data_IF_182680962748
#
_entry.id   IF_182680962748
#
_cell.length_a   1.000
_cell.length_b   1.000
_cell.length_c   1.000
_cell.angle_alpha   90.00
_cell.angle_beta   90.00
_cell.angle_gamma   90.00
#
_symmetry.space_group_name_H-M   'P 1'
#
loop_
_entity.id
_entity.type
_entity.pdbx_description
1 polymer ?
#
# COMPACT_ATOMS: atom_id res chain seq x y z
N UNK A 1 15.88 -18.57 -28.51
CA UNK A 1 16.72 -17.90 -27.36
C UNK A 1 17.78 -16.74 -27.35
N UNK A 2 17.83 -15.51 -27.18
CA UNK A 2 19.09 -14.58 -26.93
C UNK A 2 19.49 -14.59 -25.69
N UNK A 3 20.57 -14.63 -25.26
CA UNK A 3 21.01 -14.42 -23.92
C UNK A 3 21.22 -13.20 -23.62
N UNK A 4 20.52 -12.68 -22.61
CA UNK A 4 21.28 -11.03 -22.15
C UNK A 4 22.39 -11.32 -21.33
N UNK A 5 23.15 -10.43 -21.16
CA UNK A 5 24.08 -10.81 -20.29
C UNK A 5 24.51 -8.61 -20.07
N UNK A 6 23.91 -8.91 -18.62
CA UNK A 6 24.07 -7.46 -18.48
C UNK A 6 25.83 -6.41 -18.34
N UNK A 7 26.06 -5.65 -18.60
CA UNK A 7 27.54 -5.35 -18.05
C UNK A 7 27.05 -3.87 -17.42
N UNK A 8 27.68 -3.65 -16.60
CA UNK A 8 27.76 -2.39 -15.67
C UNK A 8 29.21 -1.33 -16.18
N UNK A 9 29.11 -0.68 -16.69
CA UNK A 9 30.59 -0.10 -16.92
C UNK A 9 30.50 1.21 -15.90
N UNK A 10 31.56 1.66 -15.11
CA UNK A 10 31.59 2.80 -14.03
C UNK A 10 32.34 3.74 -15.02
N UNK A 11 31.71 5.03 -15.25
CA UNK A 11 32.10 6.46 -15.64
C UNK A 11 31.30 7.01 -16.43
N UNK A 12 30.62 7.81 -16.12
CA UNK A 12 30.51 8.95 -16.85
C UNK A 12 30.12 9.45 -18.20
N UNK A 13 29.12 9.84 -18.38
CA UNK A 13 28.91 11.15 -19.55
C UNK A 13 28.30 10.72 -20.98
N UNK A 14 27.03 10.85 -20.63
CA UNK A 14 26.42 10.40 -22.45
C UNK A 14 25.90 9.29 -23.00
N UNK A 15 24.64 8.84 -23.15
CA UNK A 15 23.98 8.23 -23.52
C UNK A 15 23.33 9.08 -24.93
N UNK A 16 23.88 8.39 -26.29
CA UNK A 16 23.16 8.64 -27.47
C UNK A 16 22.73 7.35 -28.24
N UNK A 17 21.12 7.36 -28.07
CA UNK A 17 20.65 6.54 -28.94
C UNK A 17 21.09 5.83 -30.34
N UNK A 18 21.52 5.56 -30.65
CA UNK A 18 21.55 4.76 -31.78
C UNK A 18 20.61 3.64 -32.19
N UNK A 19 20.12 4.10 -32.95
CA UNK A 19 18.30 3.57 -34.09
C UNK A 19 19.32 2.36 -35.25
N UNK A 20 18.85 1.03 -34.71
CA UNK A 20 19.37 0.23 -36.06
C UNK A 20 18.10 0.09 -36.77
N UNK A 21 18.52 -0.19 -37.62
CA UNK A 21 17.21 -0.54 -38.85
C UNK A 21 16.45 -1.65 -39.10
N UNK A 22 14.95 -1.84 -39.22
CA UNK A 22 14.09 -2.48 -40.03
C UNK A 22 14.27 -3.86 -40.50
N UNK A 23 13.58 -4.66 -40.73
CA UNK A 23 12.79 -5.14 -42.19
C UNK A 23 11.43 -5.01 -42.38
N UNK A 24 10.54 -3.91 -42.73
CA UNK A 24 9.94 -3.49 -43.65
C UNK A 24 8.14 -4.99 -44.03
N UNK A 25 7.37 -4.22 -43.53
CA UNK A 25 6.74 -4.61 -44.48
C UNK A 25 5.51 -3.23 -44.90
N UNK A 26 4.79 -3.56 -46.07
CA UNK A 26 4.31 -2.48 -46.32
C UNK A 26 3.20 -1.97 -46.32
N UNK A 27 2.48 -0.76 -45.73
CA UNK A 27 1.53 -0.45 -46.00
C UNK A 27 0.30 1.07 -46.05
N UNK A 28 1.65 2.02 -45.77
CA UNK A 28 0.76 3.40 -45.79
C UNK A 28 1.93 4.63 -46.43
N UNK A 29 1.41 5.22 -47.79
CA UNK A 29 2.51 5.78 -48.08
C UNK A 29 2.11 7.38 -48.31
N UNK A 30 1.11 7.23 -48.36
CA UNK A 30 0.33 8.68 -48.81
C UNK A 30 -0.09 9.60 -47.41
N UNK A 31 0.12 9.71 -46.34
CA UNK A 31 -0.41 10.55 -45.29
C UNK A 31 0.53 11.10 -44.29
N UNK A 32 1.79 10.52 -44.36
CA UNK A 32 2.94 11.20 -43.57
C UNK A 32 3.50 12.76 -44.23
N UNK A 33 3.25 12.56 -46.02
CA UNK A 33 3.89 13.60 -46.65
C UNK A 33 3.29 15.08 -46.20
N UNK A 34 1.85 14.91 -45.83
CA UNK A 34 0.61 16.17 -45.64
C UNK A 34 1.20 16.59 -44.19
N UNK A 35 1.33 15.93 -43.41
CA UNK A 35 2.20 16.46 -41.85
C UNK A 35 3.43 16.98 -41.61
N UNK A 36 4.36 16.51 -42.94
CA UNK A 36 5.76 17.26 -42.58
C UNK A 36 5.20 18.53 -43.37
N UNK A 37 4.86 18.80 -44.18
CA UNK A 37 4.74 20.42 -45.48
C UNK A 37 4.31 21.19 -44.21
N UNK A 38 2.93 20.69 -43.28
CA UNK A 38 2.19 21.23 -42.69
C UNK A 38 2.76 21.94 -41.33
N UNK A 39 3.56 20.93 -40.44
CA UNK A 39 4.80 21.43 -39.65
C UNK A 39 6.08 22.48 -39.94
N UNK A 40 6.50 22.24 -40.83
CA UNK A 40 7.54 23.64 -41.83
C UNK A 40 7.21 24.87 -41.60
N UNK A 41 5.52 25.19 -41.91
CA UNK A 41 5.25 25.94 -42.02
C UNK A 41 4.98 26.99 -40.60
N UNK A 42 4.39 26.42 -39.86
CA UNK A 42 3.86 27.14 -38.37
C UNK A 42 4.94 27.12 -37.88
N UNK A 43 6.99 26.35 -38.14
CA UNK A 43 7.54 27.48 -37.32
C UNK A 43 8.23 28.69 -38.40
N UNK A 44 7.91 29.12 -38.78
CA UNK A 44 8.26 30.17 -39.88
C UNK A 44 7.99 31.34 -39.35
N UNK A 45 5.94 31.61 -39.16
CA UNK A 45 5.30 32.32 -38.39
C UNK A 45 5.64 32.85 -36.99
N UNK A 46 6.86 32.00 -36.29
CA UNK A 46 6.50 32.31 -35.10
C UNK A 46 7.66 32.73 -34.72
N UNK A 47 8.98 33.00 -35.32
CA UNK A 47 10.21 33.60 -35.60
C UNK A 47 10.40 35.08 -35.75
N UNK A 48 9.12 35.61 -36.06
CA UNK A 48 9.00 36.80 -36.55
C UNK A 48 8.13 37.29 -35.70
N UNK A 49 7.22 37.29 -34.62
CA UNK A 49 6.95 38.15 -33.74
C UNK A 49 8.05 38.78 -32.67
N UNK A 50 8.33 40.26 -33.16
CA UNK A 50 9.44 41.06 -32.15
C UNK A 50 9.39 40.95 -30.55
N UNK A 51 9.93 40.11 -29.86
CA UNK A 51 9.81 39.82 -28.59
C UNK A 51 9.44 40.83 -27.39
N UNK A 52 8.47 40.71 -26.64
CA UNK A 52 7.95 42.43 -26.38
C UNK A 52 9.12 42.40 -25.12
N UNK A 53 9.13 44.29 -25.04
CA UNK A 53 9.93 44.54 -24.44
C UNK A 53 10.11 43.95 -22.90
N UNK A 54 11.06 44.01 -22.70
CA UNK A 54 11.03 43.41 -21.03
C UNK A 54 10.65 44.10 -19.79
N UNK A 55 9.05 42.76 -19.33
CA UNK A 55 8.88 43.76 -18.46
C UNK A 55 9.69 44.14 -17.09
N UNK A 56 9.60 45.30 -16.42
CA UNK A 56 10.14 45.74 -14.97
C UNK A 56 9.75 44.40 -13.98
N UNK A 57 11.41 43.41 -14.16
CA UNK A 57 11.18 42.55 -12.83
C UNK A 57 10.82 43.36 -11.96
N UNK A 58 9.65 42.54 -11.04
CA UNK A 58 9.57 43.18 -10.19
C UNK A 58 10.58 43.10 -8.57
N UNK A 59 10.93 44.23 -8.23
CA UNK A 59 11.49 43.83 -7.30
C UNK A 59 11.04 42.78 -6.14
N UNK A 60 11.71 42.35 -6.02
CA UNK A 60 11.58 41.34 -5.07
C UNK A 60 11.03 41.84 -3.76
N UNK A 61 9.79 41.65 -3.61
CA UNK A 61 9.67 42.36 -2.03
C UNK A 61 10.18 41.30 -1.09
N UNK A 62 11.27 41.64 -0.34
CA UNK A 62 11.68 40.45 0.83
C UNK A 62 10.65 40.41 1.97
N UNK A 63 9.59 39.80 1.78
CA UNK A 63 8.50 39.46 3.20
C UNK A 63 9.21 38.97 4.30
N UNK A 64 9.87 39.19 5.80
CA UNK A 64 10.40 38.89 6.50
C UNK A 64 9.95 37.46 6.23
N UNK A 65 11.54 36.66 6.31
CA UNK A 65 11.33 35.44 6.66
C UNK A 65 10.84 35.27 7.98
N UNK A 66 9.71 34.17 8.22
CA UNK A 66 9.04 33.99 8.86
C UNK A 66 9.87 33.72 10.72
N UNK A 67 10.50 34.23 11.57
CA UNK A 67 11.46 33.79 12.83
C UNK A 67 10.35 32.29 13.12
N UNK A 68 11.26 31.23 12.93
CA UNK A 68 10.88 30.25 14.03
C UNK A 68 10.84 30.03 14.87
N UNK A 69 9.95 29.97 15.47
CA UNK A 69 8.78 30.22 16.75
C UNK A 69 10.18 29.09 18.15
N UNK A 70 10.53 29.11 18.82
CA UNK A 70 11.01 28.47 19.95
C UNK A 70 9.99 27.19 20.32
N UNK A 71 10.76 25.69 19.87
CA UNK A 71 9.57 24.60 20.81
C UNK A 71 10.11 25.31 22.37
N UNK A 72 8.00 24.97 22.90
CA UNK A 72 8.29 25.30 24.33
C UNK A 72 8.84 23.90 24.77
N UNK A 73 9.93 24.40 26.13
CA UNK A 73 10.60 23.81 26.66
C UNK A 73 9.94 22.46 27.05
N UNK A 74 8.52 22.40 27.96
CA UNK A 74 7.90 21.27 28.59
C UNK A 74 7.69 20.40 27.17
N UNK A 75 7.04 20.64 25.93
CA UNK A 75 6.75 20.58 25.03
C UNK A 75 8.10 19.13 24.36
N UNK A 76 8.92 19.80 24.28
CA UNK A 76 10.34 18.82 24.21
C UNK A 76 10.22 18.30 25.08
N UNK A 77 10.52 18.19 25.87
CA UNK A 77 10.68 17.54 27.52
C UNK A 77 9.42 16.17 26.84
N UNK A 78 8.11 16.42 27.24
CA UNK A 78 7.48 15.44 26.34
C UNK A 78 7.87 14.46 25.50
N UNK A 79 8.09 15.33 24.35
CA UNK A 79 8.47 14.53 22.60
C UNK A 79 9.84 13.74 23.48
N UNK A 80 10.73 13.78 24.72
CA UNK A 80 11.83 13.60 24.62
C UNK A 80 12.06 12.23 25.28
N UNK A 81 10.76 12.32 26.28
CA UNK A 81 10.33 11.43 27.44
C UNK A 81 9.47 10.13 26.70
N UNK A 82 8.90 10.80 25.34
CA UNK A 82 8.08 9.59 24.76
C UNK A 82 8.96 8.92 23.54
N UNK A 83 10.04 9.59 23.02
CA UNK A 83 11.11 8.85 22.24
C UNK A 83 11.55 7.57 22.65
N UNK A 84 12.27 8.13 24.25
CA UNK A 84 13.10 6.91 25.14
C UNK A 84 11.90 6.09 25.81
N UNK A 85 10.81 6.32 25.89
CA UNK A 85 10.17 5.01 26.46
C UNK A 85 9.58 4.24 25.33
N UNK A 86 9.49 5.01 23.76
CA UNK A 86 9.18 3.50 22.80
C UNK A 86 10.11 3.18 22.38
N UNK A 87 11.65 3.96 22.40
CA UNK A 87 12.85 3.20 22.17
C UNK A 87 12.94 1.76 23.56
N UNK A 88 13.16 2.44 24.82
CA UNK A 88 13.18 1.08 25.91
C UNK A 88 11.91 -0.33 25.94
N UNK A 89 10.96 0.30 24.93
CA UNK A 89 9.70 -0.38 24.97
C UNK A 89 9.48 -0.47 26.96
N UNK A 90 9.28 0.92 27.29
CA UNK A 90 8.84 1.25 28.15
C UNK A 90 7.16 1.66 28.50
N UNK A 91 6.19 0.84 27.99
CA UNK A 91 4.90 1.04 27.85
C UNK A 91 4.11 2.31 29.02
N UNK A 92 4.67 1.98 30.29
CA UNK A 92 3.76 3.04 31.30
C UNK A 92 4.36 4.34 31.18
N UNK A 93 5.68 4.61 30.81
CA UNK A 93 6.03 5.82 30.66
C UNK A 93 5.44 6.22 29.61
N UNK A 94 5.68 5.62 28.35
CA UNK A 94 4.90 5.76 27.06
C UNK A 94 3.63 6.06 27.77
N UNK A 95 2.58 5.58 28.07
CA UNK A 95 0.95 6.13 28.25
C UNK A 95 1.41 7.41 29.33
N UNK A 96 2.04 7.68 30.20
CA UNK A 96 2.13 9.04 30.58
C UNK A 96 1.92 9.83 29.91
N UNK A 97 3.14 9.86 28.67
CA UNK A 97 2.88 11.06 27.81
C UNK A 97 1.57 11.40 27.13
N UNK A 98 0.33 10.25 26.78
CA UNK A 98 -0.74 10.13 26.10
C UNK A 98 -1.83 11.19 26.74
N UNK A 99 -3.20 11.41 26.05
CA UNK A 99 -4.29 11.85 26.47
C UNK A 99 -5.03 10.47 27.31
N UNK A 100 -5.80 10.90 27.98
CA UNK A 100 -7.06 9.49 28.49
C UNK A 100 -8.02 9.62 27.46
N UNK A 101 -7.86 10.48 26.49
CA UNK A 101 -9.00 10.24 25.71
C UNK A 101 -8.43 9.69 24.11
N UNK A 102 -7.10 9.22 24.64
CA UNK A 102 -6.53 8.52 23.72
C UNK A 102 -6.59 6.72 23.95
N UNK A 103 -6.77 6.90 25.32
CA UNK A 103 -6.63 5.50 25.48
C UNK A 103 -7.38 4.49 25.21
N UNK A 104 -8.51 4.41 24.68
CA UNK A 104 -9.56 3.23 23.93
C UNK A 104 -8.97 3.24 22.64
N UNK A 105 -8.29 3.90 21.83
CA UNK A 105 -7.87 4.07 20.48
C UNK A 105 -6.45 3.13 20.80
N UNK A 106 -5.81 3.02 22.06
CA UNK A 106 -4.26 2.34 22.21
C UNK A 106 -4.96 0.88 22.97
N UNK A 107 -5.62 0.43 23.22
CA UNK A 107 -5.77 -0.88 24.01
C UNK A 107 -4.94 -1.97 22.93
N UNK A 108 -5.51 -1.67 21.90
CA UNK A 108 -4.76 -2.78 20.60
C UNK A 108 -2.95 -3.08 20.79
N UNK A 109 -3.00 -1.33 20.62
CA UNK A 109 -1.72 -1.53 20.36
C UNK A 109 -0.71 -1.60 21.85
N UNK A 110 -1.11 -1.39 23.15
CA UNK A 110 -0.63 -2.08 24.12
C UNK A 110 -0.38 -3.50 24.26
N UNK A 111 -1.25 -4.45 24.09
CA UNK A 111 -0.88 -5.90 23.71
C UNK A 111 0.53 -6.08 22.85
N UNK A 112 0.71 -5.33 21.95
CA UNK A 112 1.58 -5.47 21.22
C UNK A 112 3.09 -4.91 21.19
N UNK A 113 2.96 -4.15 22.57
CA UNK A 113 4.26 -2.80 22.60
C UNK A 113 5.28 -3.63 22.92
N UNK A 114 6.12 -3.18 22.01
CA UNK A 114 7.58 -3.77 21.62
C UNK A 114 8.44 -2.46 21.78
N UNK A 115 9.78 -2.92 22.04
CA UNK A 115 10.63 -1.68 22.38
C UNK A 115 11.13 -1.41 20.81
N UNK A 116 11.31 -0.09 20.77
CA UNK A 116 11.79 0.81 19.09
C UNK A 116 13.10 -0.05 18.78
N UNK A 117 13.93 0.41 19.90
CA UNK A 117 15.24 -0.07 19.48
C UNK A 117 15.84 1.38 19.69
N UNK A 118 17.27 1.14 19.93
CA UNK A 118 18.08 2.40 19.91
C UNK A 118 19.05 2.36 19.22
N UNK A 119 19.72 3.23 18.35
CA UNK A 119 20.73 3.12 17.58
C UNK A 119 22.38 2.75 18.34
N UNK A 120 22.86 2.18 17.58
CA UNK A 120 24.13 1.85 18.22
C UNK A 120 25.61 2.43 17.91
N UNK A 121 25.02 3.93 17.40
CA UNK A 121 26.10 4.67 17.22
C UNK A 121 25.94 5.91 18.14
N UNK A 122 26.60 6.97 18.35
CA UNK A 122 26.64 8.46 18.38
C UNK A 122 25.36 9.00 17.35
N UNK A 123 24.38 8.22 17.23
CA UNK A 123 23.54 9.00 16.32
C UNK A 123 22.15 9.05 17.35
N UNK A 124 22.02 10.51 17.25
CA UNK A 124 20.51 10.92 18.01
C UNK A 124 19.45 9.82 17.62
N UNK A 125 18.56 9.50 18.58
CA UNK A 125 17.94 8.44 19.01
C UNK A 125 16.32 9.15 17.78
N UNK A 126 16.29 10.45 18.11
CA UNK A 126 14.87 11.16 17.42
C UNK A 126 15.66 12.36 16.67
N UNK A 127 15.01 12.97 15.89
CA UNK A 127 15.08 14.71 15.52
C UNK A 127 13.70 14.63 14.92
N UNK A 128 13.74 16.15 15.61
CA UNK A 128 12.24 16.86 15.44
C UNK A 128 12.35 17.68 14.13
N UNK A 129 11.58 17.51 13.01
CA UNK A 129 11.94 17.85 11.24
C UNK A 129 11.25 19.18 10.90
N UNK A 130 10.01 19.24 11.54
CA UNK A 130 9.38 20.26 11.91
C UNK A 130 8.41 20.46 13.01
N UNK A 131 8.04 21.85 13.36
CA UNK A 131 7.02 21.79 14.53
C UNK A 131 5.96 23.06 14.67
N UNK A 132 4.46 22.82 14.66
CA UNK A 132 4.38 24.89 14.61
C UNK A 132 3.27 24.39 16.25
N UNK A 133 3.29 25.65 16.75
CA UNK A 133 1.82 25.97 17.34
C UNK A 133 0.48 25.99 16.92
N UNK A 134 -0.29 25.31 16.82
CA UNK A 134 -1.57 25.46 16.50
C UNK A 134 -2.58 26.40 17.10
N UNK A 135 -2.52 26.21 18.70
CA UNK A 135 -2.96 27.22 19.47
C UNK A 135 -1.89 27.58 20.77
N UNK A 136 -2.12 27.89 22.01
CA UNK A 136 -1.23 28.30 22.87
C UNK A 136 -1.28 27.16 23.78
N UNK A 137 -2.08 26.19 23.52
CA UNK A 137 -2.74 24.56 24.37
C UNK A 137 -2.47 23.32 23.10
N UNK A 138 -1.86 23.80 21.74
CA UNK A 138 -2.58 22.50 20.86
C UNK A 138 -0.88 23.14 19.90
N UNK A 139 -0.03 21.79 19.63
CA UNK A 139 0.76 21.92 18.51
C UNK A 139 1.02 20.69 17.83
N UNK A 140 1.43 20.53 17.11
CA UNK A 140 2.28 19.12 16.02
C UNK A 140 3.57 19.06 16.05
N UNK A 141 4.38 18.21 15.62
CA UNK A 141 5.44 17.59 15.54
C UNK A 141 5.95 16.69 14.65
N UNK A 142 6.48 17.16 13.36
CA UNK A 142 6.77 15.88 12.74
C UNK A 142 8.57 15.53 12.91
N UNK A 143 8.52 14.24 13.79
CA UNK A 143 9.16 13.46 14.21
C UNK A 143 10.28 12.47 13.25
N UNK A 144 11.57 12.37 13.32
CA UNK A 144 12.36 11.13 12.52
C UNK A 144 13.21 10.83 13.74
N UNK A 145 12.29 9.44 14.12
CA UNK A 145 12.90 8.32 15.35
C UNK A 145 12.99 7.39 14.72
N UNK A 146 14.79 6.58 15.43
CA UNK A 146 15.06 5.39 15.07
C UNK A 146 13.92 3.94 15.76
N UNK A 147 13.86 3.21 14.59
CA UNK A 147 12.84 2.04 14.72
C UNK A 147 13.75 0.79 14.28
N UNK A 148 13.95 -0.30 14.72
CA UNK A 148 14.31 -1.53 14.05
C UNK A 148 15.13 -1.28 13.56
N UNK A 149 16.27 -0.75 13.40
CA UNK A 149 17.25 -0.38 12.90
C UNK A 149 17.46 0.46 11.80
N UNK A 150 16.07 1.41 11.50
CA UNK A 150 16.01 2.47 10.67
C UNK A 150 15.19 3.58 11.53
N UNK A 151 15.25 5.03 10.45
CA UNK A 151 14.76 6.05 10.62
C UNK A 151 13.29 5.67 10.23
N UNK A 152 12.17 6.63 11.37
CA UNK A 152 10.72 6.51 11.19
C UNK A 152 10.16 7.91 11.03
N UNK A 153 9.84 8.28 10.16
CA UNK A 153 9.08 9.66 10.48
C UNK A 153 7.22 9.81 10.43
N UNK A 154 7.17 10.89 11.49
CA UNK A 154 5.73 10.80 11.97
C UNK A 154 5.42 12.36 12.26
N UNK A 155 4.26 12.51 11.85
CA UNK A 155 3.98 13.70 12.68
C UNK A 155 2.87 13.24 13.72
N UNK A 156 2.96 13.91 15.05
CA UNK A 156 2.18 13.78 15.80
C UNK A 156 1.87 15.23 16.59
N UNK A 157 0.86 15.01 17.38
CA UNK A 157 -0.12 16.11 17.69
C UNK A 157 -0.12 15.74 19.56
N UNK A 158 0.15 17.05 20.04
CA UNK A 158 0.18 17.56 21.24
C UNK A 158 -0.83 18.62 21.75
N UNK A 159 -1.43 18.22 22.97
CA UNK A 159 -2.32 19.46 23.71
C UNK A 159 -1.66 19.40 24.84
N UNK A 160 -2.30 20.78 25.63
CA UNK A 160 -1.45 21.34 27.11
C UNK A 160 -3.02 21.22 27.46
N UNK A 161 -2.72 20.44 28.97
CA UNK A 161 -3.84 20.33 29.50
C UNK A 161 -3.73 21.41 31.09
N UNK A 162 -2.82 22.44 31.12
CA UNK A 162 -2.55 23.45 32.06
C UNK A 162 -1.16 22.66 33.07
N UNK A 163 -0.64 21.78 32.73
CA UNK A 163 0.20 21.32 33.70
C UNK A 163 1.78 21.06 32.65
N UNK A 164 1.01 19.93 31.67
CA UNK A 164 1.61 19.03 30.90
C UNK A 164 1.58 19.23 29.81
N UNK A 165 2.13 18.92 28.47
CA UNK A 165 1.87 18.47 27.45
C UNK A 165 1.73 17.00 27.22
N UNK A 166 0.89 16.74 26.41
CA UNK A 166 0.31 15.07 26.09
C UNK A 166 -0.49 15.13 24.64
N UNK A 167 0.66 13.83 24.16
CA UNK A 167 0.11 13.39 22.89
C UNK A 167 -1.13 13.04 22.53
N UNK A 168 -1.90 13.78 21.84
CA UNK A 168 -3.60 13.81 21.11
C UNK A 168 -3.78 12.56 20.55
N UNK A 169 -4.70 12.62 20.19
CA UNK A 169 -5.18 11.17 19.39
C UNK A 169 -4.83 11.45 18.03
N UNK A 170 -4.31 10.82 17.16
CA UNK A 170 -4.27 10.79 15.51
C UNK A 170 -5.18 10.88 14.90
N UNK A 171 -6.72 10.82 15.29
CA UNK A 171 -8.14 11.09 14.99
C UNK A 171 -8.13 12.61 14.96
N UNK A 172 -7.13 13.41 15.08
CA UNK A 172 -7.99 14.88 15.46
C UNK A 172 -7.88 15.72 14.06
N UNK A 173 -8.11 15.16 13.16
CA UNK A 173 -8.29 15.77 11.97
C UNK A 173 -8.62 17.50 12.12
N UNK A 174 -9.04 17.93 12.97
CA UNK A 174 -8.80 19.47 13.07
C UNK A 174 -8.02 19.79 13.22
N UNK A 175 -6.92 19.46 13.54
CA UNK A 175 -5.25 20.07 13.50
C UNK A 175 -4.72 20.44 12.06
N UNK A 176 -5.47 19.16 11.28
CA UNK A 176 -4.84 19.65 9.62
C UNK A 176 -5.46 21.24 9.34
N UNK A 177 -4.38 21.82 8.14
CA UNK A 177 -5.50 22.86 7.57
C UNK A 177 -7.07 22.72 6.73
N UNK A 178 -7.17 22.00 6.87
CA UNK A 178 -8.58 21.46 6.37
C UNK A 178 -8.41 21.49 4.54
N UNK A 179 -7.56 22.11 4.06
CA UNK A 179 -7.35 22.25 2.99
C UNK A 179 -6.58 20.34 1.71
N UNK A 180 -7.20 20.32 0.84
CA UNK A 180 -7.26 19.45 0.34
C UNK A 180 -6.71 20.00 -1.01
N UNK A 181 -5.53 18.67 -1.74
CA UNK A 181 -5.57 18.69 -3.25
C UNK A 181 -5.49 17.40 -4.34
N UNK A 182 -5.64 17.62 -5.36
CA UNK A 182 -5.57 16.57 -5.75
C UNK A 182 -4.70 15.86 -6.94
N UNK A 183 -4.59 14.84 -7.60
CA UNK A 183 -3.45 14.52 -8.21
C UNK A 183 -4.06 13.45 -8.56
N UNK A 184 -3.84 12.54 -9.76
CA UNK A 184 -4.03 11.77 -11.28
C UNK A 184 -2.91 11.25 -11.35
N UNK A 185 -3.23 9.71 -10.98
CA UNK A 185 -2.17 8.38 -11.08
C UNK A 185 -2.92 7.81 -12.74
N UNK A 186 -2.19 7.02 -12.83
CA UNK A 186 -3.30 5.91 -13.89
C UNK A 186 -4.18 5.26 -13.39
N UNK A 187 -4.23 4.69 -12.25
CA UNK A 187 -5.42 4.45 -11.65
C UNK A 187 -6.08 4.63 -10.09
N UNK A 188 -5.76 5.72 -10.29
CA UNK A 188 -5.91 6.16 -8.85
C UNK A 188 -6.72 8.01 -9.40
N UNK A 189 -7.46 8.24 -8.65
CA UNK A 189 -7.65 9.96 -8.77
C UNK A 189 -7.31 10.23 -7.01
N UNK A 190 -6.25 10.78 -6.50
CA UNK A 190 -5.91 10.90 -5.38
C UNK A 190 -6.84 12.26 -4.73
N UNK A 191 -7.13 11.99 -3.48
CA UNK A 191 -7.76 13.53 -2.63
C UNK A 191 -6.34 13.31 -1.10
N UNK A 192 -5.59 14.18 -1.11
CA UNK A 192 -5.04 14.13 0.14
C UNK A 192 -4.62 15.65 0.29
N UNK A 193 -4.25 15.79 1.92
CA UNK A 193 -4.33 17.08 2.62
C UNK A 193 -2.92 17.51 2.12
N UNK A 194 -2.97 19.24 2.16
CA UNK A 194 -1.63 20.06 1.44
C UNK A 194 -0.89 19.35 2.31
N UNK A 195 -0.42 19.28 3.71
CA UNK A 195 0.60 18.25 4.57
C UNK A 195 1.11 17.88 4.20
N UNK A 196 0.68 16.59 3.54
CA UNK A 196 0.99 15.60 2.78
C UNK A 196 1.87 15.42 1.53
N UNK A 197 1.53 16.81 1.10
CA UNK A 197 2.73 17.04 0.03
C UNK A 197 3.90 16.51 -0.62
N UNK A 198 4.73 16.05 0.80
CA UNK A 198 6.36 15.89 0.81
C UNK A 198 5.98 14.43 0.49
N UNK A 199 5.32 13.90 0.95
CA UNK A 199 5.45 12.20 0.96
C UNK A 199 4.20 11.70 -0.25
N UNK A 200 3.62 12.23 -0.70
CA UNK A 200 2.48 11.82 -1.89
C UNK A 200 3.27 10.81 -2.86
N UNK A 201 4.08 11.05 -3.20
CA UNK A 201 4.51 11.24 -4.70
C UNK A 201 5.42 10.01 -4.44
N UNK A 202 6.08 9.89 -3.37
CA UNK A 202 6.53 7.96 -3.43
C UNK A 202 5.44 7.01 -2.88
N UNK A 203 4.64 7.48 -2.23
CA UNK A 203 3.49 6.75 -1.71
C UNK A 203 2.50 6.43 -2.69
N UNK A 204 2.06 7.46 -3.76
CA UNK A 204 1.72 6.79 -5.13
C UNK A 204 2.24 6.31 -6.25
N UNK A 205 3.39 6.47 -5.95
CA UNK A 205 4.43 5.39 -6.98
C UNK A 205 4.45 4.09 -5.99
N UNK A 206 4.29 4.01 -5.05
CA UNK A 206 3.90 2.06 -4.63
C UNK A 206 2.93 1.43 -4.71
N UNK A 207 2.00 2.10 -4.35
CA UNK A 207 0.13 1.97 -4.84
C UNK A 207 0.31 1.61 -5.67
N UNK A 208 0.76 2.36 -7.14
CA UNK A 208 0.36 1.99 -8.48
C UNK A 208 1.51 0.67 -8.91
N UNK A 209 2.60 0.31 -7.92
CA UNK A 209 3.14 -0.78 -8.59
C UNK A 209 2.69 -2.04 -7.99
N UNK A 210 2.51 -1.79 -6.26
CA UNK A 210 1.21 -2.38 -5.75
C UNK A 210 0.49 -3.04 -6.38
N UNK A 211 -0.75 -2.22 -6.79
CA UNK A 211 -2.11 -2.41 -7.63
C UNK A 211 -1.95 -3.36 -8.97
N UNK A 212 -0.62 -2.65 -9.92
CA UNK A 212 -0.35 -3.11 -10.95
C UNK A 212 0.29 -5.05 -10.31
N UNK A 213 0.74 -5.07 -9.54
CA UNK A 213 1.35 -6.56 -9.19
C UNK A 213 0.21 -6.84 -8.78
N UNK A 214 -1.18 -7.04 -8.07
CA UNK A 214 -2.15 -7.33 -7.75
C UNK A 214 -3.03 -7.46 -8.79
N UNK A 215 -3.63 -6.29 -9.81
CA UNK A 215 -3.64 -6.61 -10.55
C UNK A 215 -3.28 -7.76 -11.85
N UNK A 216 -2.34 -8.01 -12.04
CA UNK A 216 -1.59 -8.92 -12.24
C UNK A 216 -2.01 -10.45 -11.90
N UNK A 217 -2.00 -10.18 -11.09
CA UNK A 217 -1.98 -12.02 -10.26
C UNK A 217 -3.42 -12.67 -9.82
N UNK A 218 -4.71 -11.18 -9.96
CA UNK A 218 -5.68 -11.59 -9.70
C UNK A 218 -6.71 -11.38 -11.00
N UNK A 219 -5.80 -11.47 -12.06
CA UNK A 219 -6.23 -10.94 -13.21
C UNK A 219 -6.91 -9.86 -14.15
N UNK A 220 -6.97 -8.99 -13.72
CA UNK A 220 -7.99 -7.60 -13.97
C UNK A 220 -8.23 -7.23 -15.21
N UNK A 221 -6.87 -7.96 -15.91
CA UNK A 221 -7.05 -7.25 -17.17
C UNK A 221 -7.77 -8.61 -18.17
N UNK A 222 -8.43 -9.62 -17.61
CA UNK A 222 -9.78 -9.96 -18.18
C UNK A 222 -10.97 -9.44 -18.13
N UNK A 223 -11.27 -8.47 -17.77
CA UNK A 223 -12.50 -7.65 -17.65
C UNK A 223 -12.68 -6.56 -18.91
N UNK A 224 -11.54 -6.44 -19.64
CA UNK A 224 -11.02 -5.24 -20.64
C UNK A 224 -11.58 -3.93 -20.39
N UNK A 225 -11.66 -3.59 -19.34
CA UNK A 225 -11.93 -2.51 -18.95
C UNK A 225 -10.97 -1.86 -17.80
N UNK A 226 -10.19 -0.93 -17.94
CA UNK A 226 -9.29 -0.31 -16.83
C UNK A 226 -10.33 0.41 -15.30
N UNK A 227 -9.65 -0.67 -14.19
CA UNK A 227 -10.09 0.16 -13.10
C UNK A 227 -9.84 1.29 -12.50
N UNK A 228 -11.00 1.81 -12.40
CA UNK A 228 -9.79 3.23 -11.57
C UNK A 228 -10.92 3.75 -10.62
N UNK A 229 -9.83 4.25 -9.26
CA UNK A 229 -10.76 4.56 -7.88
C UNK A 229 -10.43 5.97 -7.42
N UNK A 230 -10.96 6.48 -6.77
CA UNK A 230 -10.66 7.39 -5.75
C UNK A 230 -10.02 7.38 -4.76
N UNK A 231 -8.48 7.72 -4.45
CA UNK A 231 -8.10 7.27 -3.11
C UNK A 231 -8.24 8.53 -2.64
N UNK A 232 -9.16 8.32 -1.36
CA UNK A 232 -8.74 9.88 -0.49
C UNK A 232 -8.15 9.41 0.84
N UNK A 233 -7.12 9.97 1.25
CA UNK A 233 -6.01 10.00 2.09
C UNK A 233 -6.90 10.76 2.99
N UNK A 234 -6.99 10.29 4.53
CA UNK A 234 -8.38 10.74 5.63
C UNK A 234 -7.18 11.14 6.67
N UNK A 235 -6.90 12.44 7.31
CA UNK A 235 -6.62 12.98 8.22
C UNK A 235 -6.48 12.20 9.90
N UNK A 236 -7.29 10.59 9.97
CA UNK A 236 -7.55 10.14 11.23
C UNK A 236 -6.17 8.33 10.82
N UNK A 237 -6.07 8.31 11.47
CA UNK A 237 -5.41 6.87 12.22
C UNK A 237 -6.42 5.62 12.50
N UNK A 238 -7.77 5.79 13.00
CA UNK A 238 -7.99 5.04 13.27
C UNK A 238 -9.30 4.72 12.36
N UNK A 239 -9.24 3.10 12.00
CA UNK A 239 -10.38 2.58 11.05
C UNK A 239 -11.51 2.26 11.66
N UNK A 240 -12.36 3.51 12.01
CA UNK A 240 -13.86 2.98 12.38
C UNK A 240 -14.80 3.10 10.93
N UNK A 241 -14.31 2.67 9.95
CA UNK A 241 -15.30 2.59 8.21
C UNK A 241 -14.30 1.87 7.91
N UNK A 242 -15.38 0.95 6.81
CA UNK A 242 -14.47 -0.11 5.77
C UNK A 242 -13.59 0.85 5.18
N UNK A 243 -12.45 0.14 4.43
CA UNK A 243 -11.48 1.39 3.85
C UNK A 243 -11.80 1.45 2.22
N UNK A 244 -12.91 0.67 2.12
CA UNK A 244 -13.56 1.07 1.18
C UNK A 244 -15.38 1.53 1.02
N UNK A 245 -14.91 2.60 0.44
CA UNK A 245 -16.81 3.37 0.38
C UNK A 245 -16.99 2.34 -1.30
N UNK A 246 -17.77 1.14 -1.79
CA UNK A 246 -18.60 0.66 -3.30
C UNK A 246 -19.24 1.61 -3.68
N UNK A 247 -19.82 2.50 -3.19
CA UNK A 247 -20.97 3.48 -3.78
C UNK A 247 -20.28 4.65 -4.82
N UNK A 248 -18.98 5.11 -3.71
CA UNK A 248 -18.19 5.52 -4.61
C UNK A 248 -16.95 5.58 -5.41
N UNK A 249 -17.24 4.45 -4.93
CA UNK A 249 -16.03 3.52 -5.95
C UNK A 249 -14.33 4.32 -5.47
N UNK A 250 -15.13 4.28 -3.68
CA UNK A 250 -13.49 5.39 -3.27
C UNK A 250 -12.80 4.48 -2.28
N UNK A 251 -11.37 4.49 -2.55
CA UNK A 251 -10.39 3.77 -1.31
C UNK A 251 -10.16 4.88 -0.37
N UNK A 252 -10.55 4.51 0.87
CA UNK A 252 -9.93 5.56 2.04
C UNK A 252 -8.32 4.98 2.76
N UNK A 253 -7.92 5.69 3.04
CA UNK A 253 -6.53 5.19 3.40
C UNK A 253 -6.47 6.53 4.88
N UNK A 254 -5.47 6.08 5.68
CA UNK A 254 -5.25 7.02 6.75
C UNK A 254 -3.75 7.94 5.83
N UNK A 255 -3.67 9.28 6.32
CA UNK A 255 -2.42 9.63 5.88
C UNK A 255 -1.02 9.05 6.58
N UNK A 256 -0.09 9.11 5.16
CA UNK A 256 1.23 8.61 5.50
C UNK A 256 1.78 9.16 6.35
N UNK A 257 1.50 10.90 6.82
CA UNK A 257 1.97 11.23 7.96
C UNK A 257 2.09 10.87 9.45
N UNK A 258 0.63 10.86 9.43
CA UNK A 258 0.00 10.53 10.74
C UNK A 258 0.53 8.76 11.11
N UNK A 259 0.07 7.76 9.97
CA UNK A 259 0.66 6.12 10.90
C UNK A 259 2.30 5.98 10.70
N UNK A 260 2.72 7.52 9.62
CA UNK A 260 4.49 7.15 9.72
C UNK A 260 4.75 6.69 8.80
N UNK A 261 6.27 6.63 8.21
CA UNK A 261 6.76 6.03 6.95
C UNK A 261 8.37 5.84 7.62
N UNK A 262 8.68 5.13 6.87
CA UNK A 262 10.21 4.74 6.52
C UNK A 262 10.98 5.67 5.52
N UNK A 263 12.21 6.52 6.18
CA UNK A 263 12.56 7.58 4.51
C UNK A 263 13.49 6.83 3.55
N UNK A 264 13.57 5.40 4.12
CA UNK A 264 14.36 4.22 2.92
C UNK A 264 13.40 3.78 1.89
N UNK A 265 13.22 4.83 1.35
CA UNK A 265 12.33 4.31 -0.36
C UNK A 265 11.20 3.61 -0.65
N UNK A 266 10.48 2.79 0.63
CA UNK A 266 9.28 2.43 0.57
C UNK A 266 8.46 3.15 1.83
N UNK A 267 7.37 3.73 1.18
CA UNK A 267 6.64 4.45 1.93
C UNK A 267 5.70 3.42 3.69
N UNK A 268 5.37 2.36 2.70
CA UNK A 268 5.02 1.75 4.11
C UNK A 268 5.21 -0.30 4.09
N UNK A 269 5.42 -0.67 4.77
CA UNK A 269 6.17 -2.20 4.63
C UNK A 269 5.34 -2.80 5.12
N UNK A 270 4.68 -4.20 5.57
CA UNK A 270 4.53 -5.32 6.50
C UNK A 270 4.13 -5.12 8.15
N UNK A 271 5.41 -5.00 8.10
CA UNK A 271 5.89 -4.32 9.39
C UNK A 271 5.47 -2.90 10.09
N UNK A 272 4.22 -2.04 9.16
CA UNK A 272 3.81 -0.96 9.27
C UNK A 272 2.19 -1.27 9.85
N UNK A 273 1.19 -0.97 10.60
CA UNK A 273 0.14 -1.11 10.59
C UNK A 273 -0.86 -0.64 9.47
N UNK A 274 -0.08 0.23 8.12
CA UNK A 274 -0.33 1.07 7.34
C UNK A 274 -0.85 0.07 6.51
N UNK A 275 0.42 -1.02 6.34
CA UNK A 275 0.37 -1.76 4.77
C UNK A 275 -0.58 -2.53 5.14
N UNK A 276 -1.01 -3.00 6.01
CA UNK A 276 -2.01 -4.26 6.13
C UNK A 276 -3.42 -3.75 5.64
N UNK A 277 -3.70 -2.11 6.31
CA UNK A 277 -4.61 -1.60 6.16
C UNK A 277 -4.80 -1.13 3.94
N UNK A 278 -3.70 -0.67 3.76
CA UNK A 278 -3.82 -0.41 2.37
C UNK A 278 -3.71 -1.97 1.54
N UNK A 279 -3.26 -2.60 2.08
CA UNK A 279 -3.51 -4.19 1.15
C UNK A 279 -5.03 -4.44 1.29
N UNK A 280 -5.23 -4.42 2.28
CA UNK A 280 -6.77 -4.92 2.90
C UNK A 280 -7.77 -4.33 1.47
N UNK A 281 -7.50 -2.02 1.61
CA UNK A 281 -8.63 -1.65 0.64
C UNK A 281 -8.42 -1.98 -0.55
N UNK A 282 -7.09 -2.64 -1.17
CA UNK A 282 -6.67 -2.49 -2.67
C UNK A 282 -7.75 -3.40 -2.87
N UNK A 283 -7.18 -4.64 -2.20
CA UNK A 283 -8.30 -6.30 -2.46
C UNK A 283 -8.97 -6.28 -2.37
N UNK A 284 -10.21 -5.75 -1.37
CA UNK A 284 -11.59 -5.47 -1.15
C UNK A 284 -11.82 -4.72 -2.57
N UNK A 285 -11.42 -3.33 -2.95
CA UNK A 285 -11.68 -2.98 -4.09
C UNK A 285 -11.34 -3.22 -5.16
N UNK A 286 -10.90 -4.01 -5.64
CA UNK A 286 -10.46 -4.72 -7.04
C UNK A 286 -11.21 -6.46 -6.79
N UNK A 287 -11.54 -6.85 -5.51
CA UNK A 287 -12.37 -8.16 -5.40
C UNK A 287 -13.95 -7.86 -5.97
N UNK A 288 -13.93 -6.83 -5.16
CA UNK A 288 -15.56 -6.13 -5.44
C UNK A 288 -15.70 -5.82 -6.91
N UNK A 289 -14.59 -4.81 -7.15
CA UNK A 289 -14.80 -4.90 -8.62
C UNK A 289 -14.96 -5.72 -9.59
N UNK A 290 -14.41 -6.40 -9.30
CA UNK A 290 -14.03 -7.86 -10.63
C UNK A 290 -15.07 -8.44 -10.31
N UNK A 291 -15.45 -9.16 -9.12
CA UNK A 291 -16.34 -10.63 -8.65
C UNK A 291 -18.11 -10.14 -7.91
N UNK A 292 -18.19 -8.92 -7.69
CA UNK A 292 -19.15 -8.30 -6.98
C UNK A 292 -19.56 -8.86 -5.33
N UNK A 293 -18.27 -9.64 -5.15
CA UNK A 293 -18.33 -10.40 -3.34
C UNK A 293 -17.98 -9.12 -2.32
N UNK A 294 -19.32 -8.71 -1.67
CA UNK A 294 -19.30 -7.55 -0.99
C UNK A 294 -19.28 -8.49 0.59
N UNK A 295 -19.46 -10.08 0.66
CA UNK A 295 -19.67 -10.41 1.88
C UNK A 295 -19.28 -11.67 2.62
N UNK A 296 -18.22 -12.11 1.01
CA UNK A 296 -17.90 -13.85 1.26
C UNK A 296 -18.43 -14.53 1.61
N UNK A 297 -19.81 -14.55 1.39
CA UNK A 297 -20.83 -16.07 1.77
C UNK A 297 -21.51 -16.56 0.65
N UNK A 298 -20.41 -17.26 -0.08
CA UNK A 298 -21.04 -18.00 -1.39
C UNK A 298 -20.36 -18.71 -1.06
N UNK A 299 -20.57 -20.29 -1.65
CA UNK A 299 -19.94 -21.32 -2.01
C UNK A 299 -18.45 -20.62 -3.42
N UNK A 300 -16.95 -21.37 -3.09
CA UNK A 300 -16.06 -20.27 -3.72
C UNK A 300 -15.14 -19.50 -2.90
N UNK A 301 -15.78 -18.17 -2.24
CA UNK A 301 -15.83 -17.44 -1.75
C UNK A 301 -14.05 -17.82 -0.83
N UNK A 302 -14.14 -18.65 -0.04
CA UNK A 302 -13.10 -19.37 0.70
C UNK A 302 -11.64 -18.65 -0.13
N UNK A 303 -11.89 -20.19 -1.43
CA UNK A 303 -10.88 -20.28 -2.21
C UNK A 303 -10.58 -18.41 -2.80
N UNK A 304 -11.46 -17.62 -3.45
CA UNK A 304 -11.14 -16.51 -3.68
C UNK A 304 -10.49 -15.35 -2.76
N UNK A 305 -10.72 -15.62 -1.21
CA UNK A 305 -10.00 -15.08 -0.37
C UNK A 305 -8.42 -15.78 -0.13
N UNK A 306 -7.94 -16.72 -0.01
CA UNK A 306 -6.75 -17.84 -0.02
C UNK A 306 -6.00 -17.09 -1.53
N UNK A 307 -6.54 -17.06 -2.52
CA UNK A 307 -5.75 -16.86 -3.91
C UNK A 307 -5.43 -14.99 -3.22
N UNK A 308 -6.39 -14.28 -2.89
CA UNK A 308 -6.13 -12.79 -2.22
C UNK A 308 -4.80 -12.66 -1.28
N UNK A 309 -5.33 -13.54 -0.37
CA UNK A 309 -4.13 -13.76 0.55
C UNK A 309 -2.65 -14.18 -0.23
N UNK A 310 -2.48 -15.30 -1.29
CA UNK A 310 -1.58 -15.46 -2.22
C UNK A 310 -0.75 -14.20 -2.81
N UNK A 311 -1.96 -13.41 -3.74
CA UNK A 311 -1.56 -12.57 -4.79
C UNK A 311 -0.78 -11.51 -3.47
N UNK A 312 -1.24 -11.13 -2.00
CA UNK A 312 -0.48 -10.55 -1.24
C UNK A 312 0.59 -10.63 -0.67
N UNK A 313 1.35 -12.12 -0.42
CA UNK A 313 1.95 -12.39 0.31
C UNK A 313 3.37 -12.28 -1.78
N UNK A 314 3.00 -12.68 -3.03
CA UNK A 314 3.98 -11.68 -3.90
C UNK A 314 4.00 -10.74 -4.08
N UNK A 315 3.32 -9.40 -3.69
CA UNK A 315 3.63 -8.04 -3.83
C UNK A 315 4.78 -7.48 -2.89
N UNK A 316 3.98 -8.25 -1.48
CA UNK A 316 4.88 -8.32 -0.26
C UNK A 316 5.01 -9.13 0.74
N UNK A 317 5.91 -10.39 0.92
CA UNK A 317 5.97 -11.28 1.59
C UNK A 317 5.28 -11.09 3.12
N UNK A 318 4.13 -11.57 3.51
CA UNK A 318 3.88 -11.90 4.51
C UNK A 318 4.24 -12.13 5.97
N UNK A 319 4.35 -11.57 7.50
CA UNK A 319 5.12 -11.64 8.35
C UNK A 319 4.82 -13.34 8.57
N UNK A 320 6.22 -13.92 9.12
CA UNK A 320 5.92 -15.22 9.31
C UNK A 320 5.23 -15.87 10.13
N UNK A 321 4.85 -14.94 11.07
CA UNK A 321 3.92 -15.00 12.19
C UNK A 321 2.32 -15.35 11.42
N UNK A 322 2.12 -14.31 10.41
CA UNK A 322 0.72 -14.54 9.60
C UNK A 322 0.35 -15.54 8.41
N UNK A 323 1.39 -15.92 8.28
CA UNK A 323 2.05 -17.45 7.59
C UNK A 323 1.84 -18.45 8.42
N UNK A 324 2.49 -18.53 9.33
CA UNK A 324 2.65 -19.66 10.36
C UNK A 324 0.76 -19.81 10.82
N UNK A 325 0.61 -19.01 11.23
CA UNK A 325 -1.60 -18.70 11.18
C UNK A 325 -2.46 -20.04 10.09
N UNK A 326 -1.22 -19.88 8.91
CA UNK A 326 -2.09 -20.08 7.70
C UNK A 326 -1.22 -21.32 7.66
N UNK A 327 -0.48 -21.91 8.38
CA UNK A 327 0.73 -23.39 7.97
C UNK A 327 0.45 -24.15 8.80
N UNK A 328 0.32 -23.79 10.19
CA UNK A 328 -0.10 -25.10 11.47
C UNK A 328 -1.55 -25.14 11.09
N UNK A 329 -2.10 -26.19 10.85
CA UNK A 329 -3.03 -26.64 10.64
C UNK A 329 -3.44 -27.12 12.11
N UNK A 330 -4.41 -26.53 12.62
CA UNK A 330 -4.71 -27.36 14.00
C UNK A 330 -5.19 -28.84 13.84
N UNK A 331 -3.97 -29.61 13.93
CA UNK A 331 -4.68 -31.24 13.63
C UNK A 331 -6.03 -31.83 12.85
N UNK A 332 -5.93 -30.62 12.03
CA UNK A 332 -7.33 -30.61 11.16
C UNK A 332 -7.16 -32.12 9.92
N UNK A 333 -8.06 -32.83 9.88
CA UNK A 333 -7.80 -33.61 8.66
C UNK A 333 -7.75 -32.92 7.96
N UNK A 334 -7.43 -33.55 6.77
CA UNK A 334 -7.76 -33.01 5.37
C UNK A 334 -8.95 -32.59 4.83
N UNK A 335 -9.75 -31.90 4.37
CA UNK A 335 -11.03 -32.11 4.19
C UNK A 335 -10.95 -32.36 2.56
N UNK A 336 -12.53 -32.71 2.08
CA UNK A 336 -12.54 -32.66 0.94
C UNK A 336 -12.58 -31.50 -0.07
N UNK A 337 -12.39 -31.58 -1.02
CA UNK A 337 -12.01 -30.22 -2.13
C UNK A 337 -13.51 -29.62 -2.34
N UNK A 338 -14.75 -30.61 -2.33
CA UNK A 338 -15.85 -30.22 -2.26
C UNK A 338 -16.48 -29.33 -0.93
N UNK A 339 -15.63 -29.90 0.01
CA UNK A 339 -16.33 -29.20 1.39
C UNK A 339 -15.48 -28.22 1.47
N UNK A 340 -14.16 -27.42 0.70
CA UNK A 340 -13.72 -26.56 1.26
C UNK A 340 -14.36 -25.86 -0.04
N UNK A 341 -15.06 -25.83 -1.19
CA UNK A 341 -15.65 -25.22 -1.76
C UNK A 341 -16.83 -24.76 -1.41
N UNK A 342 -17.76 -25.00 -0.19
CA UNK A 342 -18.72 -25.14 0.34
C UNK A 342 -18.19 -23.79 1.75
N UNK A 343 -16.89 -23.73 1.88
CA UNK A 343 -16.62 -22.60 2.97
C UNK A 343 -16.64 -21.72 2.34
N UNK A 344 -17.35 -20.69 3.38
CA UNK A 344 -18.09 -19.47 2.82
C UNK A 344 -18.99 -18.84 3.12
N UNK A 345 -20.14 -19.74 3.24
CA UNK A 345 -21.73 -19.73 4.21
C UNK A 345 -21.37 -19.34 5.42
N UNK A 346 -21.44 -17.83 6.03
CA UNK A 346 -21.09 -17.18 7.39
C UNK A 346 -21.61 -18.11 8.30
N UNK A 347 -20.85 -18.27 9.29
CA UNK A 347 -21.37 -18.70 10.81
C UNK A 347 -20.74 -19.24 11.95
N UNK A 348 -19.62 -20.38 10.73
CA UNK A 348 -18.80 -21.18 11.93
C UNK A 348 -17.42 -20.62 12.06
N UNK A 349 -17.29 -20.76 13.09
CA UNK A 349 -15.31 -19.81 13.54
C UNK A 349 -14.54 -21.27 13.14
N UNK A 350 -13.91 -20.32 12.16
CA UNK A 350 -12.86 -21.12 11.70
C UNK A 350 -13.12 -21.54 10.21
N UNK A 351 -13.16 -20.82 9.20
CA UNK A 351 -12.82 -20.85 7.50
C UNK A 351 -11.49 -22.05 7.70
N UNK A 352 -11.28 -22.97 7.21
CA UNK A 352 -10.28 -23.70 6.81
C UNK A 352 -9.43 -23.16 5.78
N UNK A 353 -8.95 -21.86 6.03
CA UNK A 353 -8.25 -20.71 5.27
C UNK A 353 -6.60 -21.12 5.10
N UNK A 354 -6.12 -22.19 6.15
CA UNK A 354 -4.83 -22.74 6.05
C UNK A 354 -5.10 -23.94 4.70
N UNK A 355 -6.08 -24.88 4.87
CA UNK A 355 -6.10 -25.72 4.13
C UNK A 355 -6.50 -25.28 2.28
N UNK A 356 -7.34 -23.98 2.22
CA UNK A 356 -7.52 -23.40 1.43
C UNK A 356 -6.29 -22.68 0.64
N UNK A 357 -5.45 -22.03 1.75
CA UNK A 357 -4.25 -21.29 0.96
C UNK A 357 -3.19 -22.33 1.09
N UNK A 358 -3.15 -23.31 1.51
CA UNK A 358 -2.00 -24.52 1.11
C UNK A 358 -2.53 -25.36 -0.35
N UNK A 359 -3.98 -25.27 -1.12
CA UNK A 359 -4.66 -25.66 -2.26
C UNK A 359 -4.02 -24.90 -3.51
N UNK A 360 -4.01 -23.54 -3.14
CA UNK A 360 -3.51 -22.37 -4.01
C UNK A 360 -1.89 -22.71 -3.87
N UNK A 361 -1.36 -22.90 -3.38
CA UNK A 361 0.17 -22.84 -3.46
C UNK A 361 0.64 -24.26 -3.97
N UNK A 362 -0.13 -25.31 -3.60
CA UNK A 362 0.14 -26.85 -4.36
C UNK A 362 -0.36 -26.18 -5.90
N UNK A 363 -1.11 -25.22 -6.57
CA UNK A 363 -1.82 -25.65 -7.84
C UNK A 363 -0.74 -24.93 -8.30
N UNK A 364 0.10 -23.23 -7.87
CA UNK A 364 1.34 -22.76 -8.38
C UNK A 364 2.49 -23.33 -8.33
N UNK A 365 2.52 -24.21 -7.42
CA UNK A 365 3.57 -25.53 -7.57
C UNK A 365 3.85 -26.25 -8.72
N UNK A 366 2.28 -27.02 -9.06
CA UNK A 366 2.51 -28.23 -9.78
C UNK A 366 1.91 -27.33 -11.39
N UNK A 367 1.23 -26.21 -11.70
CA UNK A 367 0.55 -25.91 -12.57
C UNK A 367 1.15 -24.84 -13.21
N UNK A 368 1.88 -23.83 -12.06
CA UNK A 368 2.43 -21.94 -12.15
C UNK A 368 1.08 -21.58 -11.65
N UNK A 369 2.19 -19.75 -11.71
CA UNK A 369 1.44 -18.59 -11.28
C UNK A 369 -0.24 -18.69 -11.92
N UNK A 370 -0.08 -18.72 -13.45
CA UNK A 370 -0.92 -17.86 -14.12
C UNK A 370 -2.24 -19.48 -14.59
N UNK A 371 -1.76 -20.79 -13.64
CA UNK A 371 -2.80 -21.42 -13.28
C UNK A 371 -3.67 -21.17 -12.20
N UNK A 372 -2.96 -20.28 -10.94
CA UNK A 372 -3.90 -19.56 -9.83
C UNK A 372 -4.98 -18.50 -10.70
N UNK A 373 -4.56 -17.42 -11.68
CA UNK A 373 -5.18 -16.46 -12.05
C UNK A 373 -6.46 -17.20 -13.27
N UNK A 374 -5.90 -18.41 -13.79
CA UNK A 374 -7.01 -18.98 -14.48
C UNK A 374 -8.37 -19.40 -13.31
N UNK A 375 -8.18 -19.91 -12.46
CA UNK A 375 -8.73 -20.59 -11.56
C UNK A 375 -9.57 -19.69 -11.24
N UNK A 376 -8.95 -18.62 -10.68
CA UNK A 376 -9.73 -17.29 -10.10
C UNK A 376 -10.96 -17.06 -11.26
N UNK A 377 -10.39 -16.75 -12.51
CA UNK A 377 -11.80 -16.32 -13.51
C UNK A 377 -12.63 -16.83 -13.74
N UNK A 378 -12.09 -18.83 -13.58
CA UNK A 378 -13.65 -19.64 -13.30
C UNK A 378 -13.88 -19.84 -12.00
N UNK A 379 -13.61 -19.42 -11.09
CA UNK A 379 -14.65 -19.34 -9.78
C UNK A 379 -16.35 -18.73 -10.01
N UNK A 380 -16.24 -17.54 -10.64
CA UNK A 380 -17.00 -16.65 -10.20
C UNK A 380 -18.44 -17.57 -11.37
N UNK A 381 -18.27 -18.63 -12.42
CA UNK A 381 -19.12 -19.02 -12.95
C UNK A 381 -19.28 -20.52 -12.93
N UNK A 382 -18.45 -20.91 -11.48
CA UNK A 382 -18.04 -21.92 -11.36
C UNK A 382 -19.60 -22.62 -10.61
N UNK A 383 -20.35 -24.01 -10.01
CA UNK A 383 -21.39 -24.00 -9.34
C UNK A 383 -20.50 -24.89 -8.36
N UNK A 384 -19.08 -25.68 -8.61
CA UNK A 384 -18.78 -26.68 -7.84
C UNK A 384 -16.78 -26.59 -7.81
N UNK A 385 -16.57 -26.90 -7.14
CA UNK A 385 -15.24 -27.40 -6.97
C UNK A 385 -14.25 -27.78 -8.23
N UNK A 386 -15.23 -28.91 -8.80
CA UNK A 386 -15.25 -29.76 -9.75
C UNK A 386 -14.88 -28.86 -11.26
N UNK A 387 -16.13 -28.65 -11.39
CA UNK A 387 -16.26 -27.36 -12.23
C UNK A 387 -15.06 -26.33 -12.42
N UNK A 388 -14.71 -25.39 -11.22
CA UNK A 388 -13.90 -24.64 -11.07
C UNK A 388 -12.58 -24.85 -11.64
N UNK A 389 -12.09 -26.63 -10.99
CA UNK A 389 -10.87 -26.94 -11.33
C UNK A 389 -10.96 -27.46 -13.07
N UNK A 390 -12.08 -28.10 -13.39
CA UNK A 390 -12.32 -28.68 -14.78
C UNK A 390 -11.83 -27.11 -15.76
N UNK A 391 -12.52 -26.20 -15.39
CA UNK A 391 -13.23 -25.39 -16.36
C UNK A 391 -11.07 -24.26 -16.35
N UNK A 392 -11.16 -23.99 -15.02
CA UNK A 392 -9.73 -22.99 -14.97
C UNK A 392 -8.49 -23.66 -15.00
N UNK A 393 -8.23 -25.00 -14.94
CA UNK A 393 -7.20 -25.50 -14.70
C UNK A 393 -7.13 -26.41 -16.36
N UNK A 394 -8.36 -26.64 -16.62
CA UNK A 394 -8.07 -27.66 -17.77
C UNK A 394 -7.79 -29.43 -17.61
N UNK A 395 -7.66 -29.48 -16.31
CA UNK A 395 -7.46 -31.10 -15.94
C UNK A 395 -8.62 -31.52 -15.57
N UNK A 396 -9.00 -33.04 -15.69
CA UNK A 396 -9.72 -33.76 -14.99
C UNK A 396 -9.65 -33.88 -13.40
N UNK A 397 -10.74 -33.33 -12.71
CA UNK A 397 -11.22 -33.39 -11.67
C UNK A 397 -10.26 -35.10 -10.79
N UNK A 398 -10.46 -35.87 -11.12
CA UNK A 398 -10.05 -36.83 -10.50
C UNK A 398 -8.59 -37.30 -10.34
N UNK A 399 -8.09 -36.54 -11.47
CA UNK A 399 -6.22 -36.52 -11.77
C UNK A 399 -6.26 -35.93 -10.31
N UNK A 400 -6.92 -34.40 -10.72
CA UNK A 400 -5.90 -33.21 -9.81
C UNK A 400 -6.02 -33.68 -8.34
N UNK A 401 -7.45 -33.85 -7.60
CA UNK A 401 -7.52 -34.72 -6.58
C UNK A 401 -6.27 -35.61 -5.78
N UNK A 402 -6.20 -36.88 -6.73
CA UNK A 402 -5.69 -37.69 -6.60
C UNK A 402 -3.79 -36.74 -6.26
N UNK A 403 -3.32 -35.77 -7.60
CA UNK A 403 -2.18 -35.46 -7.44
C UNK A 403 -2.06 -34.51 -5.82
N UNK A 404 -3.41 -33.69 -5.15
CA UNK A 404 -3.63 -32.68 -4.55
C UNK A 404 -3.31 -33.64 -2.98
N UNK A 405 -4.12 -34.82 -2.85
CA UNK A 405 -3.55 -35.73 -1.72
C UNK A 405 -2.42 -36.29 -1.18
N UNK A 406 -1.62 -36.24 -2.69
CA UNK A 406 -0.28 -37.19 -2.49
C UNK A 406 0.83 -35.83 -2.36
N UNK A 407 0.52 -34.44 -2.38
CA UNK A 407 1.09 -33.25 -2.42
C UNK A 407 0.59 -33.12 -0.82
N UNK A 408 -0.48 -33.28 -0.39
CA UNK A 408 -1.00 -32.15 0.96
C UNK A 408 -0.17 -33.50 2.26
N UNK A 409 0.00 -34.66 2.04
CA UNK A 409 0.52 -36.04 2.74
C UNK A 409 1.79 -35.53 2.77
N UNK A 410 2.60 -34.74 2.07
CA UNK A 410 4.25 -34.44 2.30
C UNK A 410 4.30 -33.18 2.66
N UNK A 411 3.84 -32.42 2.65
CA UNK A 411 3.55 -31.02 2.69
C UNK A 411 3.16 -30.30 3.75
N UNK A 412 1.89 -30.81 4.19
CA UNK A 412 1.20 -30.28 5.52
C UNK A 412 1.40 -31.58 6.54
N UNK A 413 1.98 -30.70 7.75
CA UNK A 413 2.48 -31.67 8.82
C UNK A 413 1.22 -32.52 9.83
N UNK A 414 0.81 -33.35 9.63
CA UNK A 414 0.14 -34.13 10.45
C UNK A 414 -0.93 -34.98 9.80
N UNK A 415 -0.58 -34.81 8.13
CA UNK A 415 -1.42 -35.86 7.38
C UNK A 415 -0.63 -36.97 6.96
#
# INVERSE_FOLDING_TARGET
>A
MPDLHWHVGEGAERETIAKSNEPRRSGHRLVFLLVVMLGAGLGVVYRSLPEPPPHPTPTPILLPTPTRQAIPAKLFDTIDREAQALADGDSDTYRETEAESVQGEIEAQRENFTAWGRPGDDRSLYVIIDFDLLTDTSAWADIRQFRQGRYFRQTRFYYYDGEYWLRAPTSNSTLWSGREESVQTSHFNVIYAVEDRAVISSTLRQLEEDFQDLCRDLGCTSLGQELTFTLKFVGTSVFDSPPFDLAKNEIRLPSPRLLGFFESGQAYSWESNYSGHVYSALLEAIIENMYGVNNFDQPGDGLLWAISIWALNRVEPLPAETLDMLRDPQHRPLLALETLWETGRSGESGLPLDQLYHLVRFIEQEYGASAVTHLLEAIDSAQSMIEAIENGLGVPFAEFDQKWQAWAKQNIPGQ
#
